data_IF_238213926081
#
_entry.id   IF_238213926081
#
_cell.length_a   1.000
_cell.length_b   1.000
_cell.length_c   1.000
_cell.angle_alpha   90.00
_cell.angle_beta   90.00
_cell.angle_gamma   90.00
#
_symmetry.space_group_name_H-M   'P 1'
#
loop_
_entity.id
_entity.type
_entity.pdbx_description
1 polymer ?
#
# COMPACT_ATOMS: atom_id res chain seq x y z
N UNK A 1 13.67 -12.90 16.55
CA UNK A 1 13.38 -11.94 15.49
C UNK A 1 11.74 -12.07 15.66
N UNK A 2 11.29 -10.95 15.89
CA UNK A 2 9.92 -11.01 16.12
C UNK A 2 9.15 -11.34 14.48
N UNK A 3 8.17 -11.87 13.83
CA UNK A 3 7.89 -12.45 12.78
C UNK A 3 6.67 -11.09 12.24
N UNK A 4 7.91 -10.83 11.08
CA UNK A 4 6.82 -9.63 10.57
C UNK A 4 5.78 -9.43 9.64
N UNK A 5 4.60 -8.53 10.52
CA UNK A 5 3.18 -8.55 9.87
C UNK A 5 3.15 -8.65 8.51
N UNK A 6 2.51 -8.81 7.97
CA UNK A 6 2.91 -9.30 6.60
C UNK A 6 1.40 -10.58 5.68
N UNK A 7 1.00 -9.41 5.27
CA UNK A 7 -0.36 -9.86 4.26
C UNK A 7 0.33 -10.55 3.03
N UNK A 8 -0.59 -11.74 2.25
CA UNK A 8 0.04 -11.98 1.44
C UNK A 8 -0.10 -11.51 0.15
N UNK A 9 0.50 -11.66 -0.99
CA UNK A 9 0.61 -10.82 -2.08
C UNK A 9 -0.32 -10.81 -3.00
N UNK A 10 -1.08 -12.10 -3.14
CA UNK A 10 -2.14 -12.50 -3.80
C UNK A 10 -3.90 -12.00 -3.06
N UNK A 11 -3.45 -11.22 -1.84
CA UNK A 11 -4.35 -9.94 -1.68
C UNK A 11 -4.34 -8.69 -2.26
N UNK A 12 -2.89 -8.46 -2.89
CA UNK A 12 -2.70 -7.14 -3.40
C UNK A 12 -3.92 -6.38 -4.45
N UNK A 13 -4.40 -6.78 -5.05
CA UNK A 13 -5.52 -6.59 -5.73
C UNK A 13 -6.50 -6.20 -4.93
N UNK A 14 -7.43 -7.13 -4.00
CA UNK A 14 -8.17 -6.31 -3.12
C UNK A 14 -7.89 -5.00 -2.21
N UNK A 15 -6.62 -5.20 -1.94
CA UNK A 15 -5.95 -3.76 -0.74
C UNK A 15 -6.17 -2.90 -1.74
N UNK A 16 -5.48 -2.81 -3.17
CA UNK A 16 -5.71 -1.74 -3.99
C UNK A 16 -7.36 -1.25 -4.12
N UNK A 17 -8.24 -1.99 -4.57
CA UNK A 17 -9.16 -2.13 -4.80
C UNK A 17 -10.15 -1.29 -3.48
N UNK A 18 -9.58 -1.50 -2.58
CA UNK A 18 -9.87 -1.16 -1.14
C UNK A 18 -9.61 0.52 -0.34
N UNK A 19 -7.83 0.60 -0.87
CA UNK A 19 -7.43 1.74 -0.51
C UNK A 19 -8.16 2.82 -2.33
N UNK A 20 -8.24 2.27 -3.06
CA UNK A 20 -8.71 3.25 -4.62
C UNK A 20 -10.77 3.52 -3.69
N UNK A 21 -10.90 3.30 -2.72
CA UNK A 21 -12.28 4.27 -1.43
C UNK A 21 -11.51 5.03 -0.80
N UNK A 22 -10.29 5.04 -0.43
CA UNK A 22 -9.83 6.01 0.53
C UNK A 22 -9.81 7.78 -0.16
N UNK A 23 -10.39 8.70 0.92
CA UNK A 23 -10.14 9.96 0.14
C UNK A 23 -8.60 10.78 -0.20
N UNK A 24 -7.89 9.70 0.49
CA UNK A 24 -6.07 10.32 0.21
C UNK A 24 -5.21 9.67 0.76
N UNK A 25 -4.44 9.58 0.06
CA UNK A 25 -3.29 8.49 0.10
C UNK A 25 -1.67 9.64 -0.73
N UNK A 26 -0.73 8.59 -0.59
CA UNK A 26 0.44 9.02 -0.78
C UNK A 26 1.17 7.95 -1.65
N UNK A 27 1.21 7.30 -2.55
CA UNK A 27 2.08 6.43 -3.39
C UNK A 27 3.29 6.57 -3.59
N UNK A 28 3.81 6.19 -3.37
CA UNK A 28 5.92 6.15 -3.33
C UNK A 28 6.34 4.97 -4.40
N UNK A 29 6.92 5.61 -5.60
CA UNK A 29 8.00 4.55 -6.44
C UNK A 29 9.18 5.19 -5.57
N UNK A 30 10.32 4.05 -5.91
CA UNK A 30 11.69 4.06 -5.35
C UNK A 30 12.12 3.80 -7.26
N UNK A 31 12.87 4.21 -7.50
CA UNK A 31 13.66 3.87 -8.62
C UNK A 31 14.92 4.35 -9.03
N UNK A 32 15.81 4.43 -9.12
CA UNK A 32 17.21 4.42 -9.16
C UNK A 32 17.96 5.61 -7.78
N UNK A 33 17.45 4.71 -7.34
CA UNK A 33 17.73 6.06 -5.68
C UNK A 33 17.01 7.16 -5.86
N UNK A 34 15.90 7.45 -6.81
CA UNK A 34 15.15 8.69 -6.61
C UNK A 34 14.03 8.35 -5.65
N UNK A 35 12.87 9.53 -4.97
CA UNK A 35 11.78 8.70 -4.92
C UNK A 35 10.82 9.61 -5.77
N UNK A 36 9.12 9.07 -6.21
CA UNK A 36 8.88 9.69 -6.82
C UNK A 36 7.02 9.72 -6.06
N UNK A 37 6.58 10.85 -5.93
CA UNK A 37 5.54 10.41 -5.05
C UNK A 37 4.00 10.93 -5.52
N UNK A 38 2.76 10.33 -6.03
CA UNK A 38 1.47 11.02 -5.97
C UNK A 38 0.36 11.28 -4.86
N UNK A 39 0.14 12.26 -4.77
CA UNK A 39 -0.39 12.66 -3.60
C UNK A 39 -1.96 12.97 -4.01
N UNK A 40 -2.89 12.29 -3.13
CA UNK A 40 -4.14 11.87 -4.10
C UNK A 40 -4.76 10.51 -3.30
N UNK A 41 -6.19 10.34 -3.97
CA UNK A 41 -6.95 9.32 -4.42
C UNK A 41 -6.04 8.20 -4.91
N UNK A 42 -6.11 7.16 -4.45
CA UNK A 42 -5.81 5.86 -5.34
C UNK A 42 -6.26 5.89 -6.58
N UNK A 43 -6.35 5.40 -7.71
CA UNK A 43 -7.03 5.55 -8.72
C UNK A 43 -7.44 4.30 -8.70
N UNK A 44 -8.69 3.96 -9.42
CA UNK A 44 -9.34 2.50 -10.19
C UNK A 44 -8.58 1.67 -10.39
N UNK A 45 -8.89 0.49 -10.90
CA UNK A 45 -8.43 -0.05 -11.81
C UNK A 45 -8.79 -1.95 -12.19
N UNK A 46 -8.03 -2.49 -13.53
CA UNK A 46 -8.44 -3.38 -13.81
C UNK A 46 -7.28 -4.54 -13.85
N UNK A 47 -8.00 -6.19 -13.93
CA UNK A 47 -6.59 -6.76 -14.45
C UNK A 47 -6.44 -6.85 -15.40
N UNK A 48 -5.50 -7.08 -16.24
CA UNK A 48 -5.41 -7.42 -17.68
C UNK A 48 -3.88 -7.96 -18.12
N UNK A 49 -3.51 -8.72 -18.89
CA UNK A 49 -2.52 -9.12 -19.25
C UNK A 49 -0.88 -9.40 -18.31
N UNK A 50 -2.33 -9.78 -16.80
CA UNK A 50 -0.66 -10.28 -15.85
C UNK A 50 -0.60 -8.89 -14.98
N UNK A 51 -1.10 -7.45 -14.96
CA UNK A 51 -1.11 -6.28 -14.77
C UNK A 51 -2.45 -5.86 -14.08
N UNK A 52 -2.23 -5.44 -12.69
CA UNK A 52 -3.31 -4.33 -12.64
C UNK A 52 -3.07 -3.04 -13.13
N UNK A 53 -4.11 -2.63 -13.69
CA UNK A 53 -4.41 -1.55 -14.85
C UNK A 53 -4.59 -0.42 -14.07
N UNK A 54 -4.08 0.38 -13.66
CA UNK A 54 -4.62 1.86 -13.18
C UNK A 54 -5.01 2.79 -14.40
N UNK A 55 -6.09 2.92 -13.67
CA UNK A 55 -7.20 4.01 -14.34
C UNK A 55 -7.96 5.28 -13.89
N UNK A 56 -6.93 5.78 -13.75
CA UNK A 56 -7.49 7.42 -13.18
C UNK A 56 -8.29 8.66 -13.75
N UNK A 57 -8.62 9.26 -13.49
CA UNK A 57 -9.05 10.29 -14.52
C UNK A 57 -7.58 10.89 -15.00
N UNK A 58 -7.72 11.77 -16.13
CA UNK A 58 -6.90 12.94 -16.53
C UNK A 58 -6.70 14.33 -17.20
N UNK A 59 -5.63 14.84 -16.14
CA UNK A 59 -4.87 14.66 -15.57
C UNK A 59 -4.49 13.91 -14.08
N UNK A 60 -3.56 12.86 -13.92
CA UNK A 60 -3.67 12.11 -12.90
C UNK A 60 -2.41 11.08 -13.17
N UNK A 61 -2.61 10.03 -11.85
CA UNK A 61 -1.93 8.59 -12.08
C UNK A 61 -2.09 7.51 -12.64
N UNK A 62 -1.29 7.18 -13.64
CA UNK A 62 -1.73 6.32 -14.14
C UNK A 62 -0.40 4.83 -14.63
N UNK A 63 -0.76 4.17 -14.57
CA UNK A 63 0.50 2.94 -15.07
C UNK A 63 -0.15 1.44 -14.91
N UNK A 64 0.99 0.55 -15.20
CA UNK A 64 1.01 -1.00 -14.92
C UNK A 64 1.63 -1.49 -13.27
N UNK A 65 0.62 -1.82 -12.56
CA UNK A 65 1.33 -2.93 -11.47
C UNK A 65 1.33 -3.84 -11.74
N UNK A 66 3.03 -4.72 -12.35
CA UNK A 66 3.11 -6.11 -12.02
C UNK A 66 2.51 -6.71 -10.87
N UNK A 67 1.45 -7.47 -11.03
CA UNK A 67 0.66 -8.01 -9.71
C UNK A 67 1.46 -9.45 -9.50
N UNK A 68 1.99 -9.81 -10.33
CA UNK A 68 2.91 -11.32 -10.07
C UNK A 68 4.04 -10.81 -9.56
N UNK A 69 4.99 -9.73 -9.36
CA UNK A 69 6.18 -9.41 -8.84
C UNK A 69 5.76 -9.69 -7.14
N UNK A 70 4.49 -9.00 -6.60
CA UNK A 70 4.57 -8.88 -5.35
C UNK A 70 3.76 -9.69 -4.72
N UNK A 71 4.86 -10.87 -3.93
CA UNK A 71 4.83 -11.70 -2.86
C UNK A 71 4.35 -11.41 -1.96
N UNK A 72 4.52 -10.41 -1.04
CA UNK A 72 3.98 -9.74 0.38
C UNK A 72 3.74 -8.30 0.47
N UNK A 73 2.82 -8.14 1.37
CA UNK A 73 2.47 -6.26 1.70
C UNK A 73 2.61 -6.73 2.91
N UNK A 74 4.30 -5.49 3.66
CA UNK A 74 4.40 -5.67 4.76
C UNK A 74 3.11 -4.34 5.41
N UNK A 75 3.08 -4.54 6.65
CA UNK A 75 2.70 -3.04 7.27
C UNK A 75 4.09 -2.97 8.11
N UNK A 76 3.83 -1.24 7.20
CA UNK A 76 5.36 -0.55 8.25
C UNK A 76 4.12 0.97 9.27
N UNK A 77 4.73 0.15 10.01
CA UNK A 77 4.56 1.33 10.95
C UNK A 77 5.77 1.68 11.44
N UNK A 78 6.04 3.03 11.59
CA UNK A 78 7.40 3.61 12.01
C UNK A 78 7.30 5.36 12.32
N UNK A 79 7.49 5.64 13.02
CA UNK A 79 7.62 7.26 13.02
C UNK A 79 8.86 7.66 12.48
N UNK A 80 8.24 9.18 11.23
CA UNK A 80 9.19 9.32 10.31
C UNK A 80 8.95 10.74 11.09
N UNK A 81 10.15 11.77 11.51
CA UNK A 81 10.59 13.03 11.48
C UNK A 81 9.55 13.09 13.38
N UNK A 82 9.38 11.76 14.10
CA UNK A 82 8.66 12.52 15.05
C UNK A 82 6.74 12.23 15.03
N UNK A 83 6.68 11.65 14.16
CA UNK A 83 5.15 11.59 13.70
C UNK A 83 4.50 10.30 13.03
N UNK A 84 3.93 10.11 13.69
CA UNK A 84 3.68 8.42 13.27
C UNK A 84 3.46 8.07 11.88
N UNK A 85 3.90 7.24 11.06
CA UNK A 85 3.60 6.73 9.65
C UNK A 85 3.62 5.77 9.34
N UNK A 86 2.11 5.22 8.73
CA UNK A 86 1.76 3.74 8.18
C UNK A 86 1.85 3.83 6.85
N UNK A 87 2.53 2.82 6.20
CA UNK A 87 2.40 2.49 4.37
C UNK A 87 2.25 0.98 4.83
N UNK A 88 1.19 0.63 3.29
CA UNK A 88 1.43 -0.72 2.66
C UNK A 88 2.70 -0.94 1.67
N UNK A 89 3.52 -1.47 2.52
CA UNK A 89 5.22 -2.01 1.36
C UNK A 89 4.93 -3.19 0.51
N UNK A 90 4.54 -2.75 -0.72
CA UNK A 90 4.18 -4.22 -1.61
C UNK A 90 5.58 -4.40 -2.11
N UNK A 91 6.00 -5.95 -1.95
CA UNK A 91 7.07 -6.33 -1.78
C UNK A 91 7.23 -8.07 -3.07
N UNK A 92 8.65 -8.01 -3.43
CA UNK A 92 9.05 -9.24 -4.39
C UNK A 92 9.66 -10.22 -3.49
N UNK A 93 10.14 -11.39 -3.83
CA UNK A 93 10.31 -12.53 -2.99
C UNK A 93 11.17 -12.30 -2.10
N UNK A 94 12.25 -11.17 -2.51
CA UNK A 94 13.46 -10.74 -2.22
C UNK A 94 13.25 -10.23 -0.83
N UNK A 95 12.11 -9.38 -0.52
CA UNK A 95 11.67 -8.45 0.19
C UNK A 95 12.29 -6.69 -0.57
N UNK A 96 12.19 -6.34 -1.64
CA UNK A 96 12.72 -5.50 -2.43
C UNK A 96 11.49 -4.68 -2.53
N UNK A 97 11.20 -3.72 -1.79
CA UNK A 97 9.82 -2.73 -2.15
C UNK A 97 9.35 -2.60 -3.84
N UNK A 98 8.72 -2.92 -4.48
CA UNK A 98 7.80 -2.45 -5.79
C UNK A 98 7.15 -1.30 -5.44
N UNK A 99 6.68 -0.72 -4.57
CA UNK A 99 5.89 0.79 -4.26
C UNK A 99 5.34 0.78 -2.71
N UNK A 100 5.20 1.78 -2.18
CA UNK A 100 4.27 1.96 -1.21
C UNK A 100 3.22 3.08 -0.85
N UNK A 101 2.30 2.86 -0.28
CA UNK A 101 0.96 3.53 -0.08
C UNK A 101 0.94 3.89 1.10
N UNK A 102 1.47 4.88 1.71
CA UNK A 102 1.22 5.98 2.81
C UNK A 102 0.03 5.98 3.14
N UNK A 103 -0.55 6.43 4.36
CA UNK A 103 -1.81 6.32 4.55
C UNK A 103 -2.01 8.13 4.87
N UNK A 104 -2.84 8.67 3.95
CA UNK A 104 -3.49 10.11 3.95
C UNK A 104 -3.44 10.68 5.08
N UNK A 105 -2.84 12.17 4.60
CA UNK A 105 -3.10 13.16 6.17
C UNK A 105 -4.07 14.50 5.57
N UNK A 106 -4.64 14.88 6.25
CA UNK A 106 -5.50 16.05 6.37
C UNK A 106 -4.81 17.11 5.98
N UNK A 107 -6.00 18.28 5.87
CA UNK A 107 -5.36 19.79 5.31
C UNK A 107 -4.48 20.21 6.56
N UNK A 108 -4.75 19.49 7.87
CA UNK A 108 -3.67 20.49 9.23
C UNK A 108 -2.24 19.25 9.41
N UNK A 109 -2.41 18.12 8.55
CA UNK A 109 -1.31 16.95 8.50
C UNK A 109 -1.53 16.03 9.18
N UNK A 110 -2.75 15.40 9.90
CA UNK A 110 -2.86 14.35 10.29
C UNK A 110 -3.43 13.15 9.63
N UNK A 111 -2.95 12.37 10.48
CA UNK A 111 -3.14 11.03 9.85
C UNK A 111 -5.00 11.03 9.96
N UNK A 112 -5.37 10.58 8.79
CA UNK A 112 -6.60 10.08 8.26
C UNK A 112 -7.24 9.21 9.57
N UNK A 113 -8.09 9.42 10.37
CA UNK A 113 -8.33 8.79 11.67
C UNK A 113 -9.00 7.15 11.35
N UNK A 114 -9.92 7.28 10.29
CA UNK A 114 -10.77 6.34 9.15
C UNK A 114 -10.07 5.43 8.45
N UNK A 115 -8.50 5.86 8.13
CA UNK A 115 -7.62 5.23 7.41
C UNK A 115 -6.83 4.19 8.33
N UNK A 116 -6.19 4.87 9.37
CA UNK A 116 -5.32 4.60 10.63
C UNK A 116 -6.18 3.09 11.28
N UNK A 117 -7.51 3.09 11.54
CA UNK A 117 -8.48 2.28 12.72
C UNK A 117 -8.33 1.06 11.72
N UNK A 118 -9.00 0.98 9.65
CA UNK A 118 -8.50 0.62 8.91
C UNK A 118 -7.36 -0.87 8.80
N UNK A 119 -6.17 0.13 8.65
CA UNK A 119 -4.81 -0.12 8.89
C UNK A 119 -4.50 -1.12 10.11
N UNK A 120 -4.85 -0.75 11.35
CA UNK A 120 -5.03 -1.47 12.30
C UNK A 120 -5.86 -2.84 12.67
N UNK A 121 -6.77 -2.79 12.27
CA UNK A 121 -7.82 -3.56 11.54
C UNK A 121 -7.04 -4.76 10.57
N UNK A 122 -6.87 -4.11 9.84
CA UNK A 122 -6.02 -5.41 8.87
C UNK A 122 -4.49 -5.91 9.45
N UNK A 123 -3.94 -5.12 9.93
CA UNK A 123 -2.71 -5.54 10.80
C UNK A 123 -3.08 -6.87 11.52
N UNK A 124 -3.96 -6.32 12.16
CA UNK A 124 -4.41 -6.97 13.54
C UNK A 124 -4.83 -9.20 12.74
N UNK A 125 -5.62 -8.70 11.65
CA UNK A 125 -6.04 -9.71 11.19
C UNK A 125 -4.82 -10.94 10.85
N UNK A 126 -4.27 -10.25 10.16
CA UNK A 126 -2.57 -10.98 9.48
C UNK A 126 -1.61 -10.84 10.72
N UNK A 127 -1.51 -10.53 11.86
CA UNK A 127 -1.21 -10.91 12.81
C UNK A 127 -1.52 -12.30 13.81
N UNK A 128 -2.76 -12.87 13.46
CA UNK A 128 -3.72 -13.76 14.20
C UNK A 128 -3.42 -14.84 13.47
N UNK A 129 -3.42 -15.47 12.14
CA UNK A 129 -3.17 -16.20 11.39
C UNK A 129 -2.05 -16.92 11.04
N UNK A 130 -1.73 -18.14 12.14
CA UNK A 130 -0.93 -19.51 12.27
C UNK A 130 -1.28 -19.62 10.97
N UNK A 131 -0.38 -20.13 9.84
CA UNK A 131 -0.77 -20.86 9.07
C UNK A 131 -1.15 -22.64 9.45
N UNK A 132 -2.89 -22.39 8.91
CA UNK A 132 -3.49 -24.14 8.96
C UNK A 132 -3.31 -24.40 7.74
N UNK A 133 -2.08 -25.48 7.54
CA UNK A 133 -1.55 -26.44 6.66
C UNK A 133 -2.23 -26.43 5.28
#
# INVERSE_FOLDING_TARGET
MSEQQVMPGVKAVTLLKEIANWEWVTTIILHGGSVFEFKGPFPEGSLGEGFYNIEGDMPGFHGHININQIAHIRFQDKAHRGRESYAFVFETAVDEAVFKVFLGRDKQGELITSQVTRFKQLQAEYTGQKEDE
#
